data_IF_822152685908
#
_entry.id   IF_822152685908
#
_cell.length_a   1.000
_cell.length_b   1.000
_cell.length_c   1.000
_cell.angle_alpha   90.00
_cell.angle_beta   90.00
_cell.angle_gamma   90.00
#
_symmetry.space_group_name_H-M   'P 1'
#
loop_
_entity.id
_entity.type
_entity.pdbx_description
1 polymer ?
#
# COMPACT_ATOMS: atom_id res chain seq x y z
N UNK A 1 -10.19 12.79 2.14
CA UNK A 1 -9.97 13.51 0.76
C UNK A 1 -9.63 12.25 -0.31
N UNK A 2 -9.72 12.92 -1.02
CA UNK A 2 -9.10 12.36 -2.46
C UNK A 2 -8.37 13.26 -3.62
N UNK A 3 -7.63 12.57 -4.25
CA UNK A 3 -6.49 13.28 -5.73
C UNK A 3 -6.24 12.30 -5.95
N UNK A 4 -6.35 12.71 -7.85
CA UNK A 4 -6.17 11.92 -8.73
C UNK A 4 -4.66 12.90 -9.30
N UNK A 5 -3.19 12.33 -9.68
CA UNK A 5 -2.31 12.90 -10.26
C UNK A 5 -2.56 11.99 -11.31
N UNK A 6 -1.53 12.73 -13.14
CA UNK A 6 -1.41 11.88 -13.91
C UNK A 6 -0.07 11.76 -13.99
N UNK A 7 0.35 11.04 -14.42
CA UNK A 7 1.76 10.34 -14.43
C UNK A 7 2.70 11.25 -15.50
N UNK A 8 1.88 11.72 -16.75
CA UNK A 8 1.98 12.12 -17.78
C UNK A 8 2.51 13.57 -17.38
N UNK A 9 1.61 14.53 -16.49
CA UNK A 9 1.57 15.50 -15.72
C UNK A 9 2.55 15.67 -14.97
N UNK A 10 3.04 14.55 -13.74
CA UNK A 10 4.14 14.97 -13.32
C UNK A 10 5.40 13.66 -13.90
N UNK A 11 6.61 14.08 -14.50
CA UNK A 11 7.37 13.41 -15.00
C UNK A 11 8.49 13.10 -13.35
N UNK A 12 8.29 13.49 -12.76
CA UNK A 12 9.38 13.29 -11.24
C UNK A 12 8.63 12.55 -10.33
N UNK A 13 7.13 12.67 -10.27
CA UNK A 13 6.53 11.30 -9.29
C UNK A 13 5.95 10.56 -10.04
N UNK A 14 6.21 10.03 -11.77
CA UNK A 14 6.74 9.07 -12.51
C UNK A 14 8.33 8.34 -12.35
N UNK A 15 9.31 9.12 -12.04
CA UNK A 15 10.37 9.08 -11.89
C UNK A 15 10.50 8.57 -10.31
N UNK A 16 9.92 8.80 -9.54
CA UNK A 16 10.21 9.02 -7.98
C UNK A 16 9.56 7.38 -8.11
N UNK A 17 8.42 6.95 -8.36
CA UNK A 17 7.78 5.72 -8.52
C UNK A 17 8.57 4.97 -9.14
N UNK A 18 8.87 5.02 -9.95
CA UNK A 18 10.17 4.03 -10.49
C UNK A 18 11.08 3.58 -10.21
N UNK A 19 11.55 4.45 -9.35
CA UNK A 19 12.37 4.60 -8.13
C UNK A 19 12.60 3.94 -7.00
N UNK A 20 11.62 3.60 -6.18
CA UNK A 20 10.26 3.01 -5.69
C UNK A 20 10.25 1.70 -5.70
N UNK A 21 10.07 1.43 -6.78
CA UNK A 21 9.33 -0.15 -7.34
C UNK A 21 11.26 -1.23 -7.59
N UNK A 22 12.11 0.15 -7.98
CA UNK A 22 13.21 -0.82 -8.82
C UNK A 22 13.93 -0.78 -7.27
N UNK A 23 13.86 0.01 -6.28
CA UNK A 23 14.73 0.00 -4.93
C UNK A 23 14.09 -1.59 -4.25
N UNK A 24 13.00 -1.43 -4.20
CA UNK A 24 12.26 -2.72 -3.29
C UNK A 24 12.66 -3.66 -3.87
N UNK A 25 12.73 -4.12 -5.44
CA UNK A 25 12.72 -5.09 -6.32
C UNK A 25 13.89 -5.74 -6.25
N UNK A 26 15.14 -5.35 -5.60
CA UNK A 26 16.17 -5.45 -5.20
C UNK A 26 16.56 -7.16 -3.77
N UNK A 27 15.50 -6.83 -2.83
CA UNK A 27 15.05 -7.49 -1.50
C UNK A 27 13.77 -8.18 -2.25
N UNK A 28 13.08 -7.88 -3.42
CA UNK A 28 12.16 -9.86 -3.64
C UNK A 28 12.85 -11.06 -3.86
N UNK A 29 12.66 -11.54 -3.34
CA UNK A 29 12.82 -13.17 -3.74
C UNK A 29 12.39 -13.45 -4.74
N UNK A 30 11.21 -13.14 -5.47
CA UNK A 30 10.87 -13.83 -6.11
C UNK A 30 11.24 -13.36 -7.95
N UNK A 31 11.61 -12.28 -7.90
CA UNK A 31 12.25 -12.09 -9.52
C UNK A 31 13.40 -12.57 -9.31
N UNK A 32 14.01 -13.47 -8.83
CA UNK A 32 15.42 -14.20 -9.41
C UNK A 32 14.42 -15.05 -10.02
N UNK A 33 13.41 -15.92 -9.95
CA UNK A 33 13.16 -17.26 -10.27
C UNK A 33 12.59 -16.95 -12.29
N UNK A 34 12.65 -18.00 -13.16
CA UNK A 34 12.29 -17.83 -14.32
C UNK A 34 10.90 -17.36 -14.57
N UNK A 35 10.19 -17.53 -13.44
CA UNK A 35 8.57 -17.67 -14.01
C UNK A 35 7.75 -17.01 -12.54
N UNK A 36 8.68 -15.22 -12.95
CA UNK A 36 8.31 -14.16 -11.74
C UNK A 36 6.43 -14.27 -12.36
N UNK A 37 5.86 -13.86 -11.55
CA UNK A 37 4.28 -13.74 -11.59
C UNK A 37 4.23 -12.60 -12.27
N UNK A 38 2.84 -12.86 -13.70
CA UNK A 38 2.45 -11.92 -14.50
C UNK A 38 2.37 -10.22 -13.95
N UNK A 39 1.82 -9.99 -12.41
CA UNK A 39 1.45 -9.05 -11.56
C UNK A 39 2.72 -8.04 -11.69
N UNK A 40 3.90 -8.75 -11.47
CA UNK A 40 5.29 -7.70 -11.51
C UNK A 40 5.14 -7.19 -12.84
N UNK A 41 4.96 -8.15 -14.11
CA UNK A 41 4.88 -7.38 -15.27
C UNK A 41 3.87 -6.44 -15.70
N UNK A 42 2.55 -6.18 -14.59
CA UNK A 42 2.11 -5.35 -14.95
C UNK A 42 2.13 -3.95 -13.81
N UNK A 43 2.74 -4.28 -13.34
CA UNK A 43 3.42 -3.15 -12.19
C UNK A 43 3.85 -2.26 -13.49
N UNK A 44 5.02 -2.62 -13.66
CA UNK A 44 6.05 -1.82 -14.37
C UNK A 44 5.33 -1.52 -15.52
N UNK A 45 4.77 -2.31 -16.68
CA UNK A 45 4.30 -2.13 -17.97
C UNK A 45 3.37 -0.64 -17.39
N UNK A 46 2.49 -0.55 -16.23
CA UNK A 46 1.56 0.53 -15.78
C UNK A 46 2.39 1.59 -15.70
N UNK A 47 3.48 1.38 -15.04
CA UNK A 47 3.95 2.58 -14.59
C UNK A 47 4.78 3.09 -15.69
N UNK A 48 5.57 2.68 -16.81
CA UNK A 48 5.96 3.25 -18.36
C UNK A 48 5.21 3.55 -18.89
N UNK A 49 3.68 3.83 -19.03
CA UNK A 49 2.42 3.89 -19.61
C UNK A 49 2.37 5.58 -19.26
N UNK A 50 2.62 6.10 -20.07
CA UNK A 50 2.47 7.75 -20.69
C UNK A 50 1.14 8.21 -19.53
N UNK A 51 -0.06 7.28 -20.32
CA UNK A 51 -1.95 7.54 -19.61
C UNK A 51 -1.84 7.02 -18.24
N UNK A 52 -1.25 6.08 -17.37
CA UNK A 52 -1.05 6.26 -15.99
C UNK A 52 -1.43 7.26 -15.56
N UNK A 53 -2.44 6.55 -14.29
CA UNK A 53 -2.47 7.85 -13.48
C UNK A 53 -2.08 6.99 -11.66
N UNK A 54 -2.61 7.97 -10.70
CA UNK A 54 -2.32 7.15 -9.21
C UNK A 54 -3.06 8.29 -8.35
N UNK A 55 -4.16 7.28 -7.96
CA UNK A 55 -4.99 7.98 -6.74
C UNK A 55 -4.67 7.71 -5.31
N UNK A 56 -5.23 9.38 -4.51
CA UNK A 56 -4.36 9.08 -3.65
C UNK A 56 -5.86 9.31 -2.93
N UNK A 57 -5.91 8.63 -1.71
CA UNK A 57 -6.50 8.34 -0.63
C UNK A 57 -6.27 8.31 0.67
N UNK A 58 -6.93 10.16 1.15
CA UNK A 58 -6.37 10.10 2.57
C UNK A 58 -7.57 10.79 4.02
N UNK A 59 -7.08 9.78 4.83
CA UNK A 59 -8.41 10.23 6.31
C UNK A 59 -6.93 11.04 6.99
N UNK A 60 -7.59 11.43 7.85
CA UNK A 60 -7.21 12.55 9.31
C UNK A 60 -7.66 12.51 10.04
N UNK A 61 -7.16 12.46 11.69
CA UNK A 61 -7.53 12.29 12.67
C UNK A 61 -7.70 10.96 13.10
N UNK A 62 -7.69 10.11 12.50
CA UNK A 62 -7.92 8.71 12.49
C UNK A 62 -6.14 8.12 13.67
N UNK A 63 -6.59 7.00 13.79
CA UNK A 63 -5.35 6.63 14.67
C UNK A 63 -4.44 6.06 13.89
N UNK A 64 -4.30 5.56 12.77
CA UNK A 64 -2.88 5.14 11.73
C UNK A 64 -3.14 3.59 12.10
N UNK A 65 -2.12 3.04 11.46
CA UNK A 65 -1.92 2.10 11.00
C UNK A 65 -0.67 1.36 12.27
N UNK A 66 -1.06 1.78 13.45
CA UNK A 66 -0.10 0.82 14.89
C UNK A 66 0.13 -0.29 15.00
N UNK A 67 1.09 -0.73 15.48
CA UNK A 67 0.79 -2.25 16.41
C UNK A 67 1.67 -2.94 15.43
N UNK A 68 1.95 -4.23 15.59
CA UNK A 68 3.08 -4.85 14.73
C UNK A 68 2.56 -4.91 13.81
N UNK A 69 4.22 -5.41 12.73
CA UNK A 69 4.09 -4.85 11.44
C UNK A 69 4.14 -7.01 11.04
N UNK A 70 4.13 -8.29 12.31
CA UNK A 70 4.16 -9.66 11.65
C UNK A 70 2.70 -10.06 12.21
N UNK A 71 2.08 -11.21 11.48
CA UNK A 71 1.10 -11.49 11.92
C UNK A 71 1.00 -12.79 13.11
N UNK A 72 2.23 -13.27 12.59
CA UNK A 72 2.82 -13.87 14.28
C UNK A 72 3.07 -13.74 15.57
N UNK A 73 3.14 -12.59 15.59
CA UNK A 73 3.53 -11.82 17.05
C UNK A 73 2.29 -11.70 17.54
N UNK A 74 2.63 -12.36 19.18
CA UNK A 74 1.63 -11.85 20.39
C UNK A 74 0.69 -10.50 20.20
N UNK A 75 -0.58 -10.21 20.03
CA UNK A 75 -0.57 -8.67 20.47
C UNK A 75 -0.95 -8.64 22.02
N UNK A 76 0.14 -7.73 22.62
CA UNK A 76 -0.08 -7.62 24.02
C UNK A 76 -1.75 -6.77 24.21
N UNK A 77 -2.12 -7.15 25.45
CA UNK A 77 -3.57 -6.24 25.67
C UNK A 77 -3.41 -4.95 25.67
N UNK A 78 -4.37 -4.15 25.03
CA UNK A 78 -4.65 -3.06 24.64
C UNK A 78 -3.70 -2.41 23.89
N UNK A 79 -2.77 -3.32 22.93
CA UNK A 79 -2.31 -2.64 21.71
C UNK A 79 -2.93 -3.36 20.56
N UNK A 80 -3.16 -2.22 19.40
CA UNK A 80 -4.18 -2.48 18.67
C UNK A 80 -3.31 -3.23 17.28
N UNK A 81 -3.90 -4.22 16.85
CA UNK A 81 -3.10 -4.64 15.60
C UNK A 81 -3.85 -4.04 14.67
N UNK A 82 -3.49 -2.49 14.16
CA UNK A 82 -4.14 -2.27 13.01
C UNK A 82 -3.38 -2.44 11.81
N UNK A 83 -2.27 -2.42 11.40
CA UNK A 83 -1.36 -2.83 10.34
C UNK A 83 -1.87 -4.12 9.89
N UNK A 84 -1.96 -4.79 10.93
CA UNK A 84 -1.85 -6.28 10.08
C UNK A 84 -3.16 -6.94 9.77
N UNK A 85 -4.29 -6.35 10.93
CA UNK A 85 -5.67 -6.07 10.09
C UNK A 85 -5.74 -5.24 8.78
N UNK A 86 -5.01 -4.09 8.42
CA UNK A 86 -5.27 -3.18 7.19
C UNK A 86 -4.55 -4.27 6.42
N UNK A 87 -3.27 -4.29 6.42
CA UNK A 87 -2.50 -5.02 5.15
C UNK A 87 -2.37 -6.30 4.81
N UNK A 88 -2.24 -7.53 6.20
CA UNK A 88 -2.53 -9.07 6.27
C UNK A 88 -3.30 -9.68 6.26
N UNK A 89 -4.81 -8.97 6.45
CA UNK A 89 -5.94 -9.56 6.45
C UNK A 89 -6.94 -9.08 5.55
N UNK A 90 -6.44 -9.21 4.26
CA UNK A 90 -6.57 -8.49 3.35
C UNK A 90 -7.58 -9.50 2.69
N UNK A 91 -8.76 -9.75 2.36
CA UNK A 91 -9.65 -10.83 2.14
C UNK A 91 -10.07 -12.02 3.06
N UNK A 92 -9.48 -11.75 4.07
CA UNK A 92 -10.26 -12.37 5.72
C UNK A 92 -11.65 -11.33 5.98
N UNK A 93 -12.77 -12.77 6.43
CA UNK A 93 -13.94 -12.44 7.27
C UNK A 93 -13.35 -12.02 8.53
N UNK A 94 -13.76 -10.64 9.03
CA UNK A 94 -13.73 -10.38 10.48
C UNK A 94 -14.74 -11.45 11.79
N UNK A 95 -14.20 -12.74 12.22
CA UNK A 95 -14.50 -13.13 12.93
C UNK A 95 -15.15 -12.16 14.55
N UNK A 96 -15.19 -11.27 14.49
CA UNK A 96 -15.38 -10.13 15.26
C UNK A 96 -17.13 -9.80 15.21
N UNK A 97 -18.45 -10.24 16.00
CA UNK A 97 -19.76 -10.30 14.87
C UNK A 97 -19.89 -8.71 15.34
N UNK A 98 -19.22 -7.86 16.28
CA UNK A 98 -19.33 -6.43 16.60
C UNK A 98 -18.68 -5.06 15.79
N UNK A 99 -17.75 -5.92 14.67
CA UNK A 99 -17.11 -5.09 14.14
C UNK A 99 -18.00 -4.68 12.98
N UNK A 100 -18.74 -3.75 12.98
CA UNK A 100 -19.82 -3.13 11.81
C UNK A 100 -19.04 -3.31 10.37
N UNK A 101 -18.88 -4.15 9.71
CA UNK A 101 -18.22 -4.11 8.02
C UNK A 101 -18.28 -5.79 7.75
N UNK A 102 -18.94 -4.91 6.27
CA UNK A 102 -19.19 -6.53 5.65
C UNK A 102 -18.26 -7.08 5.32
N UNK A 103 -18.03 -8.48 5.67
CA UNK A 103 -16.72 -9.06 5.26
C UNK A 103 -15.17 -8.59 4.95
N UNK A 104 -14.96 -7.81 5.27
CA UNK A 104 -13.48 -7.28 5.08
C UNK A 104 -13.25 -7.03 3.55
N UNK A 105 -14.51 -6.55 3.11
CA UNK A 105 -14.85 -6.29 1.93
C UNK A 105 -14.10 -5.08 1.24
N UNK A 106 -14.01 -4.23 2.64
CA UNK A 106 -13.95 -2.68 2.38
C UNK A 106 -12.47 -2.59 2.33
N UNK A 107 -11.48 -3.06 3.02
CA UNK A 107 -10.29 -3.07 2.54
C UNK A 107 -9.81 -3.24 1.17
N UNK A 108 -10.42 -4.65 0.75
CA UNK A 108 -9.77 -4.92 -0.80
C UNK A 108 -9.84 -4.00 -2.00
N UNK A 109 -11.10 -3.30 -1.58
CA UNK A 109 -11.10 -2.09 -2.36
C UNK A 109 -10.05 -1.22 -3.00
N UNK A 110 -8.77 -1.28 -2.16
CA UNK A 110 -7.96 -0.10 -3.19
C UNK A 110 -7.14 -1.08 -3.64
N UNK A 111 -7.69 -2.64 -3.63
CA UNK A 111 -6.55 -3.20 -4.62
C UNK A 111 -7.52 -3.74 -5.30
N UNK A 112 -8.13 -3.85 -5.61
CA UNK A 112 -9.43 -4.10 -6.46
C UNK A 112 -9.89 -2.37 -7.54
N UNK A 113 -9.72 -1.34 -7.03
CA UNK A 113 -9.24 -0.22 -7.97
C UNK A 113 -7.99 0.17 -8.64
N UNK A 114 -6.63 -0.60 -8.41
CA UNK A 114 -5.57 -0.80 -8.99
C UNK A 114 -6.25 -1.66 -10.03
N UNK A 115 -5.67 -1.47 -11.58
CA UNK A 115 -5.76 -2.25 -12.97
C UNK A 115 -4.19 -3.06 -12.38
N UNK A 116 -3.56 -3.03 -11.74
CA UNK A 116 -2.16 -3.93 -11.37
C UNK A 116 -2.19 -4.46 -9.62
N UNK A 117 -3.07 -4.48 -9.27
CA UNK A 117 -3.69 -4.61 -7.91
C UNK A 117 -2.29 -4.20 -6.88
N UNK A 118 -1.73 -3.19 -6.79
CA UNK A 118 -0.89 -2.43 -6.48
C UNK A 118 -1.29 -0.95 -5.02
N UNK A 119 -0.88 -1.13 -4.38
CA UNK A 119 -1.52 -0.04 -3.63
C UNK A 119 0.46 0.47 -2.76
N UNK A 120 0.40 1.72 -2.32
CA UNK A 120 1.26 2.19 -1.62
C UNK A 120 0.89 2.87 -0.05
N UNK A 121 0.82 2.30 1.16
CA UNK A 121 0.40 2.64 2.05
C UNK A 121 1.42 4.06 2.90
N UNK A 122 1.20 5.21 3.14
CA UNK A 122 1.80 5.73 4.16
C UNK A 122 1.07 6.04 5.16
N UNK A 123 1.47 5.99 6.50
CA UNK A 123 0.51 6.00 7.77
C UNK A 123 0.93 6.72 8.62
N UNK A 124 0.91 7.50 9.58
CA UNK A 124 1.42 8.51 10.91
C UNK A 124 0.69 7.78 12.10
N UNK A 125 0.76 7.27 13.12
CA UNK A 125 0.25 7.07 14.49
C UNK A 125 0.80 7.46 15.27
N UNK A 126 0.52 6.91 16.74
CA UNK A 126 1.07 7.06 18.05
C UNK A 126 1.20 5.67 18.82
N UNK A 127 2.62 5.68 18.82
CA UNK A 127 3.34 4.44 19.90
C UNK A 127 3.64 5.26 21.08
N UNK A 128 3.45 4.30 22.10
CA UNK A 128 4.33 4.75 23.14
C UNK A 128 4.16 6.37 23.61
N UNK A 129 3.52 6.82 23.29
CA UNK A 129 3.18 8.51 23.27
C UNK A 129 3.93 9.33 22.38
N UNK A 130 4.77 8.68 21.35
CA UNK A 130 5.53 9.53 19.76
C UNK A 130 4.47 8.99 19.08
N UNK A 131 5.01 9.80 18.17
CA UNK A 131 4.44 9.77 16.77
C UNK A 131 5.39 8.99 15.68
N UNK A 132 4.95 8.01 15.79
CA UNK A 132 5.32 7.27 14.29
C UNK A 132 5.29 7.75 13.07
N UNK A 133 5.90 7.24 11.88
CA UNK A 133 5.64 7.48 10.49
C UNK A 133 6.06 5.03 10.09
N UNK A 134 5.10 5.18 9.18
CA UNK A 134 5.22 3.66 8.16
C UNK A 134 4.82 3.77 6.69
N UNK A 135 5.67 3.42 6.14
CA UNK A 135 5.75 3.27 4.11
C UNK A 135 5.89 1.87 3.84
N UNK A 136 4.65 1.70 3.44
CA UNK A 136 5.16 -0.04 2.84
C UNK A 136 4.16 0.16 1.55
N UNK A 137 4.75 -0.99 0.27
CA UNK A 137 3.76 -0.99 -1.32
C UNK A 137 3.40 -2.53 -0.38
N UNK A 138 2.28 -2.91 -1.43
CA UNK A 138 1.47 -4.33 -1.68
C UNK A 138 0.92 -4.09 -2.34
N UNK A 139 1.41 -5.75 -3.39
CA UNK A 139 0.96 -5.99 -4.71
C UNK A 139 -0.16 -7.55 -4.09
N UNK A 140 -1.34 -7.39 -4.91
CA UNK A 140 -2.04 -8.88 -4.40
C UNK A 140 -1.94 -9.49 -5.80
N UNK A 141 -1.17 -10.53 -5.65
CA UNK A 141 -1.37 -11.79 -6.73
C UNK A 141 -2.37 -13.14 -6.62
N UNK A 142 -2.15 -13.89 -7.90
CA UNK A 142 -2.47 -15.00 -6.93
C UNK A 142 -1.35 -15.94 -6.51
N UNK A 143 -1.89 -17.13 -5.27
CA UNK A 143 -0.96 -18.08 -4.66
C UNK A 143 -0.29 -18.98 -6.16
N UNK A 144 1.02 -18.78 -5.55
CA UNK A 144 2.06 -19.96 -6.51
C UNK A 144 2.49 -20.81 -5.74
N UNK A 145 3.38 -21.71 -6.31
CA UNK A 145 4.28 -22.68 -5.90
C UNK A 145 5.69 -22.40 -6.41
N UNK A 146 6.42 -22.28 -5.91
CA UNK A 146 8.18 -21.94 -6.49
C UNK A 146 9.05 -22.84 -5.37
N UNK A 147 9.75 -23.41 -6.24
CA UNK A 147 11.05 -24.24 -5.59
C UNK A 147 9.98 -25.76 -4.20
N UNK A 148 9.20 -25.81 -4.64
CA UNK A 148 8.57 -26.19 -3.65
C UNK A 148 7.94 -25.85 -2.17
N UNK A 149 7.81 -24.46 -2.59
CA UNK A 149 7.48 -23.43 -1.50
C UNK A 149 6.06 -22.98 -1.95
N UNK A 150 4.71 -23.09 -1.00
CA UNK A 150 3.83 -22.22 -1.52
C UNK A 150 3.78 -20.56 -1.17
N UNK A 151 3.16 -19.61 -1.73
CA UNK A 151 3.26 -18.54 -1.43
C UNK A 151 1.84 -18.02 -1.77
N UNK A 152 1.76 -16.77 -0.69
CA UNK A 152 -0.04 -16.38 -0.72
C UNK A 152 -0.03 -15.59 -1.84
N UNK A 153 1.00 -14.58 -2.72
CA UNK A 153 0.97 -14.31 -3.73
C UNK A 153 0.88 -12.87 -3.37
N UNK A 154 0.68 -12.69 -1.92
CA UNK A 154 1.25 -11.12 -1.55
C UNK A 154 2.92 -10.85 -2.08
N UNK A 155 3.14 -9.29 -2.73
CA UNK A 155 4.37 -9.21 -2.82
C UNK A 155 4.69 -7.64 -2.20
N UNK A 156 5.61 -7.66 -1.46
CA UNK A 156 5.59 -6.01 -0.26
C UNK A 156 6.91 -5.87 -1.11
N UNK A 157 6.63 -4.50 -1.00
CA UNK A 157 7.55 -3.53 -2.13
C UNK A 157 7.98 -2.61 -0.35
N UNK A 158 9.03 -2.77 -0.29
CA UNK A 158 10.06 -2.05 0.73
C UNK A 158 11.31 -2.31 0.74
N UNK A 159 12.22 -1.08 1.04
CA UNK A 159 13.43 -1.21 1.02
C UNK A 159 13.94 -2.45 2.20
N UNK A 160 13.50 -2.91 3.30
CA UNK A 160 13.85 -4.21 3.59
C UNK A 160 13.97 -5.29 3.53
N UNK A 161 14.59 -6.68 3.44
CA UNK A 161 14.60 -7.37 3.20
C UNK A 161 13.12 -8.41 3.23
N UNK A 162 13.08 -8.33 4.51
CA UNK A 162 11.88 -9.04 5.12
C UNK A 162 10.53 -8.35 4.73
N UNK A 163 10.41 -7.31 3.70
CA UNK A 163 8.75 -6.35 3.70
C UNK A 163 8.52 -5.54 4.50
N UNK A 164 9.13 -6.04 5.43
CA UNK A 164 8.95 -4.83 6.45
C UNK A 164 8.90 -3.08 6.09
N UNK A 165 7.85 -2.26 6.53
CA UNK A 165 7.57 -0.75 6.21
C UNK A 165 8.69 -0.29 6.86
N UNK A 166 8.95 0.71 5.79
CA UNK A 166 10.24 1.68 6.15
C UNK A 166 9.54 2.80 7.12
N UNK A 167 10.19 3.00 8.36
CA UNK A 167 9.98 3.83 9.04
C UNK A 167 10.25 5.36 9.65
N UNK A 168 9.45 5.83 10.33
CA UNK A 168 10.29 7.16 10.54
C UNK A 168 10.36 8.16 9.95
N UNK A 169 11.28 8.93 10.15
CA UNK A 169 11.74 10.08 9.14
C UNK A 169 11.63 9.52 7.72
N UNK A 170 12.55 8.66 7.37
CA UNK A 170 12.90 7.56 6.34
C UNK A 170 11.76 7.75 5.66
N UNK A 171 10.74 7.26 5.80
CA UNK A 171 9.18 6.51 5.42
C UNK A 171 8.49 8.14 5.21
N UNK A 172 8.77 9.44 6.13
CA UNK A 172 7.64 10.54 5.72
C UNK A 172 8.82 11.18 4.49
N UNK A 173 9.88 11.09 4.19
CA UNK A 173 10.89 11.70 3.31
C UNK A 173 10.17 11.07 2.02
N UNK A 174 10.82 9.56 1.94
CA UNK A 174 9.47 8.79 1.01
C UNK A 174 8.64 9.01 0.59
N UNK A 175 7.74 9.20 1.64
CA UNK A 175 6.35 9.88 1.19
C UNK A 175 6.14 10.78 0.48
N UNK A 176 7.30 11.86 0.93
CA UNK A 176 6.94 13.25 0.09
C UNK A 176 7.31 12.90 -1.31
N UNK A 177 8.52 11.92 -1.56
CA UNK A 177 9.15 11.80 -3.17
C UNK A 177 7.78 11.11 -3.78
N UNK A 178 6.74 10.15 -3.08
CA UNK A 178 6.39 10.02 -3.81
C UNK A 178 4.58 10.57 -4.04
N UNK A 179 5.08 11.85 -3.25
CA UNK A 179 3.74 13.06 -3.46
C UNK A 179 2.46 13.26 -2.97
N UNK A 180 3.42 12.20 -1.55
CA UNK A 180 1.77 12.04 -0.78
C UNK A 180 2.08 13.48 0.37
N UNK A 181 0.96 14.36 0.78
CA UNK A 181 0.37 14.59 1.71
C UNK A 181 0.72 14.16 3.09
N UNK A 182 2.56 14.69 3.68
CA UNK A 182 2.52 14.05 5.29
C UNK A 182 1.57 14.83 5.94
N UNK A 183 1.57 14.02 7.01
CA UNK A 183 0.74 14.64 8.09
C UNK A 183 1.65 15.49 8.74
N UNK A 184 1.16 16.85 9.56
CA UNK A 184 1.42 17.93 10.36
C UNK A 184 1.34 17.33 11.60
N UNK A 185 2.23 18.06 12.75
CA UNK A 185 2.99 17.64 13.69
C UNK A 185 2.07 16.63 14.93
N UNK A 186 0.66 17.05 14.88
CA UNK A 186 -0.48 16.73 15.69
C UNK A 186 -1.09 15.24 14.77
N UNK A 187 -1.06 15.55 13.30
CA UNK A 187 -2.16 14.43 13.17
C UNK A 187 -1.45 13.31 13.08
N UNK A 188 -2.71 12.48 12.92
CA UNK A 188 -2.24 11.23 12.68
C UNK A 188 -3.44 10.66 11.92
N UNK A 189 -3.02 9.82 10.44
CA UNK A 189 -4.15 8.86 9.93
C UNK A 189 -3.28 7.94 8.70
N UNK A 190 -3.64 7.69 7.73
CA UNK A 190 -3.26 6.86 6.72
C UNK A 190 -3.78 7.37 5.41
N UNK A 191 -2.92 7.49 4.67
CA UNK A 191 -2.92 7.70 3.09
C UNK A 191 -2.89 6.01 2.42
N UNK A 192 -3.66 5.80 1.23
CA UNK A 192 -3.44 4.90 0.42
C UNK A 192 -3.30 5.50 -0.62
N UNK A 193 -2.15 5.44 -1.44
CA UNK A 193 -1.68 5.26 -3.13
C UNK A 193 -1.82 3.90 -3.75
N UNK A 194 -3.07 4.50 -4.60
CA UNK A 194 -4.00 3.01 -5.59
C UNK A 194 -3.11 3.38 -6.53
N UNK A 195 -2.35 2.55 -7.20
CA UNK A 195 -1.25 2.55 -8.77
C UNK A 195 -2.16 2.39 -9.81
N UNK A 196 -2.14 3.22 -10.82
CA UNK A 196 -3.20 2.85 -11.51
C UNK A 196 -4.68 2.14 -12.02
N UNK A 197 -5.43 3.73 -11.32
CA UNK A 197 -6.64 3.01 -11.03
C UNK A 197 -7.57 3.12 -11.79
N UNK A 198 -8.74 1.67 -11.92
CA UNK A 198 -9.25 1.86 -13.13
C UNK A 198 -10.71 3.17 -12.62
N UNK A 199 -10.64 4.03 -13.21
CA UNK A 199 -11.14 5.30 -13.51
C UNK A 199 -11.74 5.26 -14.88
N UNK A 200 -13.30 5.23 -15.14
CA UNK A 200 -13.58 5.44 -16.51
C UNK A 200 -12.85 7.00 -17.20
N UNK A 201 -12.48 6.44 -18.10
CA UNK A 201 -12.04 7.38 -19.27
C UNK A 201 -13.13 8.50 -19.29
N UNK A 202 -12.87 9.53 -19.54
CA UNK A 202 -13.52 10.58 -19.10
C UNK A 202 -13.84 11.72 -17.49
N UNK A 203 -13.53 11.23 -16.57
CA UNK A 203 -14.07 11.18 -15.40
C UNK A 203 -12.59 12.16 -14.79
N UNK A 204 -13.09 13.26 -15.51
CA UNK A 204 -12.13 14.49 -14.36
C UNK A 204 -12.42 14.57 -12.76
N UNK A 205 -13.27 13.76 -12.99
CA UNK A 205 -14.07 14.54 -11.39
C UNK A 205 -14.46 13.30 -10.75
N UNK A 206 -13.60 12.42 -10.03
CA UNK A 206 -13.71 11.37 -9.11
C UNK A 206 -14.60 11.98 -8.06
N UNK A 207 -14.81 13.03 -7.65
CA UNK A 207 -16.27 13.50 -6.65
C UNK A 207 -17.31 13.13 -6.96
N UNK A 208 -17.77 12.74 -8.62
CA UNK A 208 -19.00 12.89 -8.86
C UNK A 208 -19.13 11.38 -9.53
N UNK A 209 -17.90 10.54 -9.48
CA UNK A 209 -17.78 9.25 -9.74
C UNK A 209 -18.08 8.03 -8.60
N UNK A 210 -17.93 8.48 -7.36
CA UNK A 210 -18.24 7.82 -5.92
C UNK A 210 -19.13 8.46 -5.53
#
# INVERSE_FOLDING_TARGET
>A
TFDVKSLEKDPLLRTNLKKFFSDAQQYSQIERAPNSPSVLREVWSTIETISSAVLYVRDIGTHGLGGPTDASSEVPAGVTDRYVRFLLNVGQANSDLNAGGSYGLGRSVFWRMSSCQTVIVYSRFIEDGTHQSRLVGLTLGGKFTMSGKNYTGRHWWSDCPDGEPVVGKEAEDLARELGFKVYDHDQTGTCVLVVAPNVPQGTTDLAKAL
#
